data_IF_018068778925
#
_entry.id   IF_018068778925
#
_cell.length_a   1.000
_cell.length_b   1.000
_cell.length_c   1.000
_cell.angle_alpha   90.00
_cell.angle_beta   90.00
_cell.angle_gamma   90.00
#
_symmetry.space_group_name_H-M   'P 1'
#
loop_
_entity.id
_entity.type
_entity.pdbx_description
1 polymer ?
#
# COMPACT_ATOMS: atom_id res chain seq x y z
N UNK A 1 -18.18 -24.79 3.32
CA UNK A 1 -17.97 -23.11 2.37
C UNK A 1 -17.05 -23.06 1.63
N UNK A 2 -17.17 -22.81 0.52
CA UNK A 2 -16.43 -22.79 -0.75
C UNK A 2 -15.28 -21.56 -0.30
N UNK A 3 -13.89 -21.94 -0.71
CA UNK A 3 -13.16 -21.04 -0.58
C UNK A 3 -13.39 -19.68 -1.73
N UNK A 4 -13.18 -18.04 -1.30
CA UNK A 4 -13.08 -17.39 -2.27
C UNK A 4 -12.14 -18.04 -3.69
N UNK A 5 -13.24 -17.95 -4.29
CA UNK A 5 -12.48 -18.54 -5.51
C UNK A 5 -11.20 -17.21 -6.29
N UNK A 6 -10.34 -18.06 -6.88
CA UNK A 6 -8.68 -17.28 -7.22
C UNK A 6 -9.82 -15.50 -8.12
N UNK A 7 -10.34 -15.96 -8.78
CA UNK A 7 -11.11 -14.51 -9.26
C UNK A 7 -11.73 -13.54 -8.13
N UNK A 8 -12.30 -14.24 -7.28
CA UNK A 8 -12.75 -12.95 -6.16
C UNK A 8 -11.44 -12.12 -4.91
N UNK A 9 -10.29 -13.19 -5.27
CA UNK A 9 -9.13 -12.70 -4.47
C UNK A 9 -8.83 -11.79 -5.31
N UNK A 10 -8.04 -12.20 -6.44
CA UNK A 10 -7.96 -11.17 -7.58
C UNK A 10 -8.41 -9.61 -7.95
N UNK A 11 -10.08 -10.04 -8.45
CA UNK A 11 -10.69 -8.43 -7.78
C UNK A 11 -10.10 -8.35 -6.72
N UNK A 12 -10.22 -8.21 -5.62
CA UNK A 12 -10.10 -7.87 -4.14
C UNK A 12 -8.80 -7.26 -4.27
N UNK A 13 -7.86 -7.51 -4.23
CA UNK A 13 -6.42 -7.02 -4.72
C UNK A 13 -6.38 -5.83 -5.41
N UNK A 14 -7.06 -5.73 -6.84
CA UNK A 14 -6.88 -5.41 -7.81
C UNK A 14 -7.48 -3.72 -7.40
N UNK A 15 -8.67 -3.98 -6.70
CA UNK A 15 -9.67 -3.60 -6.04
C UNK A 15 -8.60 -2.06 -5.01
N UNK A 16 -7.81 -3.13 -4.01
CA UNK A 16 -6.92 -1.94 -2.84
C UNK A 16 -5.80 -1.57 -3.93
N UNK A 17 -5.17 -2.27 -4.78
CA UNK A 17 -4.00 -1.60 -5.65
C UNK A 17 -4.70 -0.18 -6.23
N UNK A 18 -5.46 -0.28 -6.99
CA UNK A 18 -6.61 0.59 -7.44
C UNK A 18 -7.02 2.06 -6.63
N UNK A 19 -7.47 1.94 -5.29
CA UNK A 19 -8.00 2.77 -3.92
C UNK A 19 -6.94 3.48 -3.69
N UNK A 20 -5.52 2.81 -2.99
CA UNK A 20 -4.06 3.13 -3.18
C UNK A 20 -3.49 3.80 -4.24
N UNK A 21 -3.57 3.86 -5.65
CA UNK A 21 -3.07 4.45 -7.14
C UNK A 21 -3.71 5.63 -7.02
N UNK A 22 -5.09 5.23 -6.84
CA UNK A 22 -5.82 6.86 -6.92
C UNK A 22 -5.70 7.64 -5.43
N UNK A 23 -5.35 7.47 -4.45
CA UNK A 23 -4.93 8.41 -3.15
C UNK A 23 -3.56 8.73 -3.75
N UNK A 24 -2.65 8.01 -4.06
CA UNK A 24 -1.62 9.13 -4.92
C UNK A 24 -1.56 9.83 -5.67
N UNK A 25 -2.89 9.68 -6.74
CA UNK A 25 -3.04 10.81 -7.38
C UNK A 25 -3.33 12.00 -6.78
N UNK A 26 -4.57 11.94 -6.11
CA UNK A 26 -4.93 12.98 -5.69
C UNK A 26 -4.37 14.06 -4.51
N UNK A 27 -3.55 13.05 -3.67
CA UNK A 27 -2.90 13.70 -2.74
C UNK A 27 -1.52 14.62 -3.28
N UNK A 28 -1.25 14.26 -4.57
CA UNK A 28 0.02 15.05 -5.58
C UNK A 28 -0.78 15.97 -5.81
N UNK A 29 -1.95 15.47 -6.45
CA UNK A 29 -3.19 17.22 -6.86
C UNK A 29 -3.05 17.90 -6.23
N UNK A 30 -2.94 17.70 -4.89
CA UNK A 30 -3.36 18.71 -3.63
C UNK A 30 -2.02 18.97 -3.18
N UNK A 31 -1.16 18.24 -3.03
CA UNK A 31 0.17 18.92 -2.61
C UNK A 31 0.84 19.88 -3.89
N UNK A 32 0.59 19.90 -4.99
CA UNK A 32 1.13 21.07 -5.93
C UNK A 32 -0.10 21.85 -6.38
N UNK A 33 -1.34 21.99 -5.80
CA UNK A 33 -2.34 22.67 -5.94
C UNK A 33 -2.07 23.99 -4.42
N UNK A 34 -1.30 23.43 -3.52
CA UNK A 34 -0.87 24.37 -2.43
C UNK A 34 0.17 25.17 -2.68
N UNK A 35 0.82 25.36 -4.28
CA UNK A 35 1.96 26.07 -4.31
C UNK A 35 3.28 25.98 -3.52
N UNK A 36 3.53 25.32 -2.30
CA UNK A 36 4.75 25.69 -1.96
C UNK A 36 5.97 25.75 -3.17
N UNK A 37 6.71 26.70 -2.33
CA UNK A 37 8.06 27.35 -3.23
C UNK A 37 9.31 26.11 -2.88
N UNK A 38 9.34 25.28 -1.96
CA UNK A 38 10.34 24.10 -2.46
C UNK A 38 9.75 23.17 -2.44
N UNK A 39 10.07 22.14 -2.86
CA UNK A 39 10.20 20.92 -3.29
C UNK A 39 9.94 19.79 -2.22
N UNK A 40 11.25 20.12 -1.10
CA UNK A 40 11.05 19.65 0.10
C UNK A 40 9.57 19.78 1.10
N UNK A 41 9.16 21.19 1.04
CA UNK A 41 8.24 21.12 1.70
C UNK A 41 6.83 20.71 1.35
N UNK A 42 6.45 20.20 -0.53
CA UNK A 42 5.43 19.52 -1.26
C UNK A 42 5.66 18.07 -0.57
N UNK A 43 7.10 17.27 -1.13
CA UNK A 43 7.11 16.44 -0.47
C UNK A 43 6.60 15.72 1.03
N UNK A 44 6.64 16.56 1.81
CA UNK A 44 6.52 16.17 3.11
C UNK A 44 5.26 16.61 3.48
N UNK A 45 4.74 17.05 2.95
CA UNK A 45 3.11 17.52 3.12
C UNK A 45 2.91 16.28 2.32
N UNK A 46 2.59 15.94 1.13
CA UNK A 46 2.47 14.75 0.50
C UNK A 46 2.57 13.94 1.31
N UNK A 47 3.72 13.32 1.65
CA UNK A 47 3.97 12.04 2.54
C UNK A 47 2.89 12.38 3.98
N UNK A 48 2.88 13.24 4.37
CA UNK A 48 1.54 13.24 5.54
C UNK A 48 0.28 13.22 5.09
N UNK A 49 -0.15 13.66 4.30
CA UNK A 49 -1.45 13.17 3.34
C UNK A 49 -1.97 12.01 3.49
N UNK A 50 -0.59 11.47 2.39
CA UNK A 50 -1.19 10.10 1.75
C UNK A 50 -0.99 9.29 2.91
N UNK A 51 0.05 9.55 4.25
CA UNK A 51 -0.08 8.24 4.90
C UNK A 51 -1.32 8.38 5.50
N UNK A 52 -1.62 9.55 6.11
CA UNK A 52 -2.88 9.66 7.30
C UNK A 52 -4.17 9.31 6.41
N UNK A 53 -4.30 9.81 4.90
CA UNK A 53 -5.65 8.83 4.22
C UNK A 53 -5.54 7.52 4.05
N UNK A 54 -4.40 6.85 3.95
CA UNK A 54 -4.84 5.75 3.31
C UNK A 54 -4.68 4.70 5.08
N UNK A 55 -4.26 4.93 6.16
CA UNK A 55 -4.76 4.98 7.49
C UNK A 55 -6.29 5.15 7.24
N UNK A 56 -6.69 5.72 7.32
CA UNK A 56 -8.05 5.98 7.60
C UNK A 56 -8.45 5.18 6.54
N UNK A 57 -8.31 5.43 4.99
CA UNK A 57 -9.14 4.38 4.17
C UNK A 57 -8.56 2.51 4.95
N UNK A 58 -7.52 2.53 5.29
CA UNK A 58 -7.26 1.19 6.21
C UNK A 58 -8.55 1.37 7.28
N UNK A 59 -8.89 2.05 7.93
CA UNK A 59 -9.44 1.37 9.11
C UNK A 59 -11.06 1.17 8.58
N UNK A 60 -11.25 2.01 7.55
CA UNK A 60 -12.76 1.68 7.12
C UNK A 60 -12.70 0.13 6.16
N UNK A 61 -11.83 -0.05 5.57
CA UNK A 61 -11.57 -1.53 5.03
C UNK A 61 -11.91 -2.70 6.36
N UNK A 62 -11.24 -2.28 7.15
CA UNK A 62 -11.42 -2.96 8.47
C UNK A 62 -12.69 -3.38 9.15
N UNK A 63 -13.42 -2.22 9.19
CA UNK A 63 -14.61 -2.27 9.79
C UNK A 63 -15.43 -2.81 8.76
N UNK A 64 -15.42 -2.49 7.62
CA UNK A 64 -16.22 -3.32 6.63
C UNK A 64 -16.22 -4.66 6.26
N UNK A 65 -14.60 -4.96 6.89
CA UNK A 65 -14.54 -6.09 6.67
C UNK A 65 -14.93 -7.15 7.79
N UNK A 66 -14.66 -6.31 9.00
CA UNK A 66 -15.73 -7.01 10.27
C UNK A 66 -16.94 -6.62 9.98
N UNK A 67 -18.25 -6.12 9.69
CA UNK A 67 -18.89 -6.51 9.62
C UNK A 67 -19.77 -7.46 8.42
N UNK A 68 -19.57 -7.50 7.21
CA UNK A 68 -19.20 -8.77 6.42
C UNK A 68 -18.86 -9.66 7.13
N UNK A 69 -17.37 -9.67 7.64
CA UNK A 69 -17.18 -11.16 7.65
C UNK A 69 -18.33 -12.03 9.07
N UNK A 70 -18.85 -11.11 10.02
CA UNK A 70 -19.54 -11.53 10.84
C UNK A 70 -20.70 -12.24 10.17
N UNK A 71 -21.29 -10.92 9.50
CA UNK A 71 -22.83 -11.48 8.80
C UNK A 71 -22.73 -12.99 8.10
N UNK A 72 -21.31 -13.08 6.98
CA UNK A 72 -20.90 -14.64 6.53
C UNK A 72 -21.49 -15.67 7.88
N UNK A 73 -20.59 -14.98 8.64
CA UNK A 73 -20.47 -16.47 10.06
C UNK A 73 -21.53 -16.78 10.88
N UNK A 74 -22.61 -15.53 10.78
CA UNK A 74 -23.90 -15.84 10.83
C UNK A 74 -24.77 -16.72 10.18
N UNK A 75 -24.44 -16.32 8.42
CA UNK A 75 -25.17 -16.91 7.69
C UNK A 75 -24.77 -18.48 7.68
N UNK A 76 -23.69 -18.38 8.02
CA UNK A 76 -23.10 -20.13 8.01
C UNK A 76 -22.85 -21.27 9.26
N UNK A 77 -24.08 -20.33 10.84
CA UNK A 77 -24.59 -20.58 11.61
C UNK A 77 -23.02 -20.89 12.09
N UNK A 78 -22.20 -20.69 12.47
CA UNK A 78 -20.83 -20.37 12.99
C UNK A 78 -21.44 -20.47 14.73
N UNK A 79 -20.36 -21.22 15.50
CA UNK A 79 -20.71 -21.11 17.13
C UNK A 79 -19.21 -21.23 17.67
N UNK A 80 -19.14 -20.61 18.51
CA UNK A 80 -17.91 -20.41 19.53
C UNK A 80 -17.63 -21.70 20.24
N UNK A 81 -16.57 -21.48 20.51
CA UNK A 81 -15.48 -22.96 21.51
C UNK A 81 -16.75 -23.37 22.12
N UNK A 82 -17.36 -22.53 22.88
CA UNK A 82 -18.70 -22.82 23.95
C UNK A 82 -20.13 -23.51 23.46
N UNK A 83 -20.10 -23.33 21.89
CA UNK A 83 -21.50 -23.80 21.28
C UNK A 83 -22.39 -23.25 21.03
N UNK A 84 -22.01 -21.67 21.95
CA UNK A 84 -22.79 -20.37 21.71
C UNK A 84 -23.24 -19.99 20.16
N UNK A 85 -24.06 -19.94 19.71
CA UNK A 85 -24.45 -19.18 17.68
C UNK A 85 -24.08 -17.73 17.98
N UNK A 86 -22.90 -17.23 16.84
CA UNK A 86 -22.25 -16.11 17.00
C UNK A 86 -23.56 -14.58 16.97
N UNK A 87 -24.77 -15.26 16.55
CA UNK A 87 -26.05 -14.00 16.76
C UNK A 87 -26.28 -13.64 17.84
N UNK A 88 -25.82 -14.24 18.84
CA UNK A 88 -26.29 -14.15 20.60
C UNK A 88 -25.09 -13.34 21.42
N UNK A 89 -23.88 -13.05 20.97
CA UNK A 89 -22.72 -12.76 21.21
C UNK A 89 -22.75 -11.31 21.33
N UNK A 90 -23.05 -10.33 21.74
CA UNK A 90 -22.64 -8.68 21.65
C UNK A 90 -21.45 -8.56 21.67
N UNK A 91 -21.27 -7.12 20.54
CA UNK A 91 -20.35 -6.59 20.06
C UNK A 91 -18.68 -6.75 20.71
N UNK A 92 -18.43 -6.16 21.70
CA UNK A 92 -16.88 -6.93 21.62
C UNK A 92 -16.58 -8.37 21.48
N UNK A 93 -17.31 -8.97 22.58
CA UNK A 93 -17.10 -10.29 22.33
C UNK A 93 -17.25 -11.31 21.11
N UNK A 94 -17.87 -10.43 20.04
CA UNK A 94 -17.83 -11.30 18.70
C UNK A 94 -16.47 -11.47 17.91
N UNK A 95 -15.58 -9.82 18.62
CA UNK A 95 -14.60 -10.02 18.50
C UNK A 95 -13.43 -10.57 19.12
N UNK A 96 -13.68 -10.91 20.07
CA UNK A 96 -13.06 -11.46 20.74
C UNK A 96 -12.72 -13.29 20.67
N UNK A 97 -14.38 -13.84 20.33
CA UNK A 97 -14.46 -14.98 19.34
C UNK A 97 -13.37 -15.80 18.74
N UNK A 98 -13.26 -16.50 18.40
CA UNK A 98 -11.77 -17.49 18.01
C UNK A 98 -12.34 -17.61 16.33
N UNK A 99 -13.37 -18.02 16.32
CA UNK A 99 -13.96 -17.83 14.46
C UNK A 99 -13.88 -17.20 13.92
N UNK A 100 -14.07 -15.80 14.51
CA UNK A 100 -14.04 -14.39 13.59
C UNK A 100 -12.14 -14.15 13.73
N UNK A 101 -11.70 -14.32 14.87
CA UNK A 101 -10.19 -14.20 14.75
C UNK A 101 -9.72 -14.55 14.05
N UNK A 102 -9.75 -15.52 13.30
CA UNK A 102 -9.59 -16.68 12.75
C UNK A 102 -10.00 -15.98 10.88
N UNK A 103 -10.56 -15.68 10.77
CA UNK A 103 -11.56 -15.18 9.53
C UNK A 103 -11.08 -13.74 8.99
N UNK A 104 -10.96 -12.98 10.08
CA UNK A 104 -10.65 -11.60 10.41
C UNK A 104 -8.68 -11.88 9.73
N UNK A 105 -8.26 -12.30 10.59
CA UNK A 105 -6.76 -12.49 10.52
C UNK A 105 -6.52 -13.21 9.18
N UNK A 106 -7.34 -13.60 8.36
CA UNK A 106 -7.38 -14.34 6.89
C UNK A 106 -7.56 -13.62 5.74
N UNK A 107 -8.39 -12.58 6.18
CA UNK A 107 -8.53 -11.80 5.43
C UNK A 107 -7.90 -10.31 5.41
N UNK A 108 -7.33 -10.22 6.55
CA UNK A 108 -6.62 -9.23 6.60
C UNK A 108 -5.03 -9.86 5.88
N UNK A 109 -4.73 -10.95 6.35
CA UNK A 109 -3.45 -11.54 5.32
C UNK A 109 -3.55 -11.22 3.64
N UNK A 110 -4.85 -11.67 3.26
CA UNK A 110 -5.03 -11.21 1.81
C UNK A 110 -5.14 -9.65 1.73
N UNK A 111 -5.18 -8.82 2.10
CA UNK A 111 -5.16 -7.80 2.38
C UNK A 111 -3.95 -7.23 2.07
N UNK A 112 -3.18 -7.30 3.66
CA UNK A 112 -1.53 -7.21 3.79
C UNK A 112 -0.82 -7.17 2.27
N UNK A 113 -0.76 -9.02 2.09
CA UNK A 113 0.06 -9.72 1.73
C UNK A 113 -1.06 -10.49 0.14
N UNK A 114 -1.18 -10.08 -0.92
CA UNK A 114 0.09 -9.48 -1.60
C UNK A 114 -0.25 -7.88 -1.83
N UNK A 115 -1.74 -7.71 -1.27
CA UNK A 115 -2.33 -6.48 -2.20
C UNK A 115 -1.34 -4.76 -1.71
N UNK A 116 -0.87 -5.11 -0.76
CA UNK A 116 -0.32 -3.57 0.12
C UNK A 116 1.16 -3.95 0.05
N UNK A 117 1.43 -5.20 -0.26
CA UNK A 117 3.06 -5.08 0.49
C UNK A 117 3.39 -5.90 -0.69
N UNK A 118 3.13 -5.78 -2.03
CA UNK A 118 3.86 -6.20 -3.31
C UNK A 118 2.97 -5.93 -4.57
N UNK A 119 1.84 -5.93 -4.59
CA UNK A 119 1.54 -6.11 -6.19
C UNK A 119 1.98 -4.13 -6.45
N UNK A 120 1.19 -3.49 -5.61
CA UNK A 120 1.92 -2.04 -5.77
C UNK A 120 2.87 -1.94 -6.58
N UNK A 121 4.37 -2.03 -5.87
CA UNK A 121 5.20 -2.31 -6.05
C UNK A 121 6.12 -3.10 -7.33
N UNK A 122 5.28 -4.09 -7.96
CA UNK A 122 5.51 -5.27 -9.07
C UNK A 122 4.58 -4.15 -10.29
N UNK A 123 3.54 -3.25 -10.07
CA UNK A 123 2.90 -2.83 -11.41
C UNK A 123 3.49 -1.57 -11.49
N UNK A 124 4.08 -0.74 -10.57
CA UNK A 124 4.81 0.58 -10.45
C UNK A 124 6.02 0.65 -11.53
N UNK A 125 6.99 -0.38 -11.52
CA UNK A 125 8.04 0.18 -12.79
C UNK A 125 7.31 -0.65 -14.15
N UNK A 126 6.50 -1.49 -14.14
CA UNK A 126 5.77 -1.88 -15.02
C UNK A 126 5.40 -0.68 -16.15
N UNK A 127 4.42 0.28 -15.10
CA UNK A 127 3.37 1.38 -15.68
C UNK A 127 4.39 2.76 -15.66
N UNK A 128 5.35 2.91 -14.82
CA UNK A 128 6.01 4.32 -14.45
C UNK A 128 7.42 3.97 -15.45
N UNK A 129 8.08 2.96 -15.57
CA UNK A 129 9.21 2.80 -16.44
C UNK A 129 8.82 2.35 -17.43
N UNK A 130 8.67 0.69 -17.83
CA UNK A 130 8.88 0.18 -18.97
C UNK A 130 7.51 0.83 -20.01
N UNK A 131 6.36 1.22 -19.47
CA UNK A 131 5.46 1.54 -20.16
C UNK A 131 5.58 2.64 -20.86
N UNK A 132 6.21 3.63 -20.40
CA UNK A 132 6.41 5.12 -20.67
C UNK A 132 7.80 4.93 -22.01
N UNK A 133 8.79 4.35 -21.15
CA UNK A 133 9.76 3.94 -21.65
C UNK A 133 9.40 3.10 -23.38
N UNK A 134 8.48 2.52 -23.05
CA UNK A 134 8.37 1.95 -24.58
C UNK A 134 7.10 2.71 -25.78
N UNK A 135 6.36 3.75 -25.08
CA UNK A 135 6.07 4.74 -25.44
C UNK A 135 7.15 5.74 -26.63
N UNK A 136 7.75 6.21 -25.81
CA UNK A 136 8.61 7.00 -25.84
C UNK A 136 9.58 6.81 -26.98
N UNK A 137 10.27 5.12 -26.82
CA UNK A 137 10.81 4.66 -28.09
C UNK A 137 10.38 4.67 -29.33
N UNK A 138 9.09 3.73 -29.42
CA UNK A 138 8.30 4.10 -30.67
C UNK A 138 7.85 5.53 -31.34
N UNK A 139 7.55 6.55 -30.28
CA UNK A 139 7.28 7.88 -30.35
C UNK A 139 8.54 7.89 -31.67
N UNK A 140 9.69 7.99 -31.01
CA UNK A 140 11.06 8.49 -31.16
C UNK A 140 11.25 7.78 -32.65
N UNK A 141 11.38 6.25 -32.66
CA UNK A 141 11.04 6.04 -34.20
C UNK A 141 10.01 6.02 -35.53
N UNK A 142 8.81 6.75 -35.11
CA UNK A 142 7.61 7.04 -35.85
C UNK A 142 8.01 8.20 -36.11
N UNK A 143 8.81 9.59 -35.44
CA UNK A 143 8.80 10.25 -36.27
C UNK A 143 10.62 10.54 -36.23
N UNK A 144 10.45 10.56 -37.71
CA UNK A 144 11.82 10.79 -38.24
C UNK A 144 12.57 12.23 -38.13
N UNK A 145 11.83 12.95 -37.32
CA UNK A 145 12.31 14.54 -37.66
C UNK A 145 12.54 14.97 -35.96
N UNK A 146 12.48 14.36 -35.41
CA UNK A 146 13.18 14.04 -34.03
C UNK A 146 14.50 13.28 -33.56
N UNK A 147 15.91 14.21 -33.85
CA UNK A 147 17.36 13.49 -33.85
C UNK A 147 18.19 14.64 -32.56
N UNK A 148 18.97 13.70 -33.09
CA UNK A 148 20.54 14.09 -31.33
C UNK A 148 19.51 14.74 -30.65
N UNK A 149 19.95 16.02 -29.66
CA UNK A 149 19.15 15.93 -28.12
C UNK A 149 17.58 16.13 -28.08
N UNK A 150 17.04 16.44 -29.22
CA UNK A 150 15.62 16.02 -29.10
C UNK A 150 14.97 14.97 -28.43
N UNK A 151 15.62 14.13 -29.40
CA UNK A 151 15.31 12.65 -28.89
C UNK A 151 15.95 11.76 -27.80
N UNK A 152 17.04 12.66 -27.36
CA UNK A 152 17.46 12.43 -25.90
C UNK A 152 16.72 12.70 -25.14
N UNK A 153 16.23 14.45 -24.86
CA UNK A 153 15.10 14.66 -24.30
C UNK A 153 13.77 13.89 -24.26
N UNK A 154 13.58 13.21 -25.23
CA UNK A 154 12.08 13.10 -25.62
C UNK A 154 12.31 11.37 -24.60
N UNK A 155 13.19 10.66 -24.67
CA UNK A 155 13.85 9.49 -24.21
C UNK A 155 14.33 9.59 -22.43
N UNK A 156 14.18 11.25 -22.29
CA UNK A 156 13.99 11.33 -20.91
C UNK A 156 12.92 11.48 -19.91
N UNK A 157 12.43 10.33 -19.89
CA UNK A 157 11.15 9.91 -19.47
C UNK A 157 11.10 9.45 -17.98
N UNK A 158 12.29 9.86 -17.47
CA UNK A 158 12.69 9.07 -16.22
C UNK A 158 11.71 9.60 -15.25
N UNK A 159 11.17 8.89 -14.39
CA UNK A 159 9.79 9.82 -13.17
C UNK A 159 11.42 10.08 -12.18
N UNK A 160 11.47 11.53 -11.38
CA UNK A 160 11.88 11.59 -10.31
C UNK A 160 11.55 10.91 -9.44
N UNK A 161 12.34 10.67 -8.33
CA UNK A 161 12.49 9.94 -6.69
C UNK A 161 11.18 10.87 -6.42
N UNK A 162 10.20 10.47 -5.81
CA UNK A 162 9.32 10.41 -5.51
C UNK A 162 9.87 9.92 -4.12
N UNK A 163 9.37 10.78 -2.69
CA UNK A 163 9.96 10.20 -1.47
C UNK A 163 8.36 9.76 -0.66
N UNK A 164 7.05 9.26 -1.47
CA UNK A 164 6.48 8.96 -1.51
C UNK A 164 6.46 7.18 -0.69
N UNK A 165 7.60 6.89 -0.92
CA UNK A 165 8.04 5.05 -1.14
C UNK A 165 8.37 4.74 0.40
N UNK A 166 8.32 6.62 1.31
CA UNK A 166 8.35 6.40 2.53
C UNK A 166 7.43 6.24 3.48
N UNK A 167 6.25 6.78 2.82
CA UNK A 167 4.61 6.72 3.30
C UNK A 167 4.33 5.14 3.19
N UNK A 168 4.76 4.57 1.98
CA UNK A 168 4.49 3.13 1.65
C UNK A 168 5.06 2.13 2.86
N UNK A 169 6.23 2.47 2.73
CA UNK A 169 7.40 1.52 3.88
C UNK A 169 6.70 1.75 4.90
N UNK A 170 6.22 3.34 5.98
CA UNK A 170 5.92 3.07 7.31
C UNK A 170 4.34 2.79 7.36
N UNK A 171 3.17 2.70 5.76
CA UNK A 171 2.12 2.18 5.61
C UNK A 171 2.45 0.56 6.26
N UNK A 172 3.28 -0.28 5.48
CA UNK A 172 3.28 -1.72 5.44
C UNK A 172 3.60 -1.65 7.06
N UNK A 173 4.81 -1.38 7.53
CA UNK A 173 5.06 -1.47 8.64
C UNK A 173 3.79 -1.45 9.84
N UNK A 174 2.97 -0.27 10.11
CA UNK A 174 1.88 0.25 10.70
C UNK A 174 0.88 -1.01 10.61
N UNK A 175 0.21 -1.42 9.25
CA UNK A 175 -0.16 -2.90 9.03
C UNK A 175 0.44 -3.73 9.38
N UNK A 176 1.93 -4.25 9.06
CA UNK A 176 1.95 -5.19 9.82
C UNK A 176 1.87 -5.33 11.45
N UNK A 177 1.94 -4.09 12.40
CA UNK A 177 1.56 -3.85 13.34
C UNK A 177 0.19 -4.27 14.13
N UNK A 178 -0.45 -3.91 13.03
CA UNK A 178 -1.59 -4.06 13.12
C UNK A 178 -2.73 -5.59 13.12
N UNK A 179 -1.77 -6.16 12.64
CA UNK A 179 -1.62 -7.63 12.99
C UNK A 179 -1.52 -8.21 14.44
N UNK A 180 -1.28 -7.92 15.38
CA UNK A 180 -1.51 -8.26 16.60
C UNK A 180 -2.47 -8.08 17.61
N UNK A 181 -3.54 -7.03 16.96
CA UNK A 181 -4.98 -6.97 17.18
C UNK A 181 -5.84 -8.18 17.16
N UNK A 182 -5.52 -8.71 15.66
CA UNK A 182 -6.17 -10.29 15.68
C UNK A 182 -4.80 -11.46 15.82
N UNK A 183 -4.98 -11.68 16.65
CA UNK A 183 -3.90 -12.69 16.90
C UNK A 183 -4.44 -13.70 16.20
N UNK A 184 -3.88 -14.13 14.74
CA UNK A 184 -4.66 -15.49 14.37
C UNK A 184 -3.25 -16.27 14.03
N UNK A 185 -3.37 -17.05 13.51
CA UNK A 185 -2.35 -17.99 13.00
C UNK A 185 -1.49 -17.63 11.82
N UNK A 186 -1.75 -16.33 11.50
CA UNK A 186 -1.10 -15.78 10.51
C UNK A 186 -0.32 -14.73 10.66
N UNK A 187 0.20 -14.73 11.75
CA UNK A 187 1.45 -13.08 12.23
C UNK A 187 2.66 -13.81 11.51
N UNK A 188 3.38 -14.55 11.49
CA UNK A 188 4.50 -15.46 11.15
C UNK A 188 4.67 -15.64 9.31
N UNK A 189 3.20 -15.48 8.89
CA UNK A 189 3.52 -15.63 7.83
C UNK A 189 3.22 -14.04 6.98
N UNK A 190 2.36 -13.16 7.73
CA UNK A 190 2.52 -11.55 7.69
C UNK A 190 4.00 -10.38 7.57
N UNK A 191 4.66 -11.24 8.78
CA UNK A 191 6.26 -10.67 8.91
C UNK A 191 6.95 -11.21 8.01
N UNK A 192 7.03 -12.73 7.75
CA UNK A 192 7.64 -13.35 6.58
C UNK A 192 7.73 -12.69 5.00
N UNK A 193 6.20 -12.40 4.76
CA UNK A 193 5.98 -11.53 3.68
C UNK A 193 6.41 -9.82 3.33
N UNK A 194 6.10 -9.13 4.15
CA UNK A 194 6.73 -8.07 4.66
C UNK A 194 8.06 -8.17 4.29
N UNK A 195 9.02 -8.94 5.26
CA UNK A 195 10.20 -8.78 5.18
C UNK A 195 10.71 -8.75 3.83
N UNK A 196 10.43 -10.53 2.92
CA UNK A 196 10.22 -10.38 1.85
C UNK A 196 9.92 -9.11 0.63
N UNK A 197 8.71 -8.63 1.12
CA UNK A 197 8.20 -7.76 -0.03
C UNK A 197 9.66 -6.19 0.25
N UNK A 198 10.06 -6.17 1.51
CA UNK A 198 11.10 -5.25 1.27
C UNK A 198 12.18 -5.41 0.93
N UNK A 199 13.29 -6.70 1.35
CA UNK A 199 13.72 -7.04 0.06
C UNK A 199 13.58 -6.62 -1.19
N UNK A 200 12.40 -7.05 -1.89
CA UNK A 200 12.22 -6.89 -3.26
C UNK A 200 12.18 -4.98 -3.06
N UNK A 201 11.76 -4.37 -2.17
CA UNK A 201 11.46 -2.94 -2.69
C UNK A 201 12.75 -2.12 -2.64
N UNK A 202 13.74 -2.80 -1.49
CA UNK A 202 15.03 -2.50 -1.41
C UNK A 202 16.04 -2.73 -2.68
N UNK A 203 15.44 -4.16 -3.77
CA UNK A 203 16.37 -4.49 -4.66
C UNK A 203 15.78 -3.46 -5.94
N UNK A 204 14.50 -3.24 -5.83
CA UNK A 204 13.79 -2.16 -7.11
C UNK A 204 14.07 -0.89 -7.13
N UNK A 205 14.35 -0.46 -6.04
CA UNK A 205 14.37 1.25 -5.73
C UNK A 205 16.24 1.26 -5.42
N UNK A 206 17.05 0.10 -5.51
CA UNK A 206 18.65 0.79 -5.73
C UNK A 206 18.15 -0.05 -7.16
N UNK A 207 17.73 -0.62 -8.28
CA UNK A 207 18.02 -0.54 -9.46
C UNK A 207 17.20 0.83 -10.07
N UNK A 208 16.81 1.47 -9.54
CA UNK A 208 16.28 2.59 -9.92
C UNK A 208 16.82 3.75 -10.03
N UNK A 209 17.74 4.07 -8.58
CA UNK A 209 18.39 4.96 -8.57
C UNK A 209 19.41 5.46 -9.53
N UNK A 210 20.16 3.84 -9.59
CA UNK A 210 20.79 3.52 -10.57
C UNK A 210 20.99 3.88 -12.43
N UNK A 211 19.91 3.42 -12.78
CA UNK A 211 19.35 3.30 -14.00
C UNK A 211 18.13 4.05 -14.59
N UNK A 212 17.06 4.45 -13.50
CA UNK A 212 15.71 5.42 -14.11
C UNK A 212 15.61 6.99 -13.12
N UNK A 213 16.45 7.02 -12.71
CA UNK A 213 16.34 8.46 -11.65
C UNK A 213 16.69 9.38 -12.08
N UNK A 214 17.13 10.86 -12.74
CA UNK A 214 17.77 11.48 -13.65
C UNK A 214 18.64 12.05 -12.49
N UNK A 215 17.73 12.79 -11.47
CA UNK A 215 18.65 13.03 -9.94
C UNK A 215 17.41 13.49 -9.29
N UNK A 216 18.47 13.33 -8.08
CA UNK A 216 17.20 13.72 -6.72
C UNK A 216 18.23 14.39 -5.84
N UNK A 217 17.40 16.11 -5.44
CA UNK A 217 18.08 16.86 -5.08
C UNK A 217 17.01 17.48 -3.60
N UNK A 218 17.12 16.75 -2.56
CA UNK A 218 16.78 17.17 -1.47
C UNK A 218 17.40 17.95 -0.60
N UNK A 219 17.10 19.20 -0.13
CA UNK A 219 17.93 20.35 0.28
C UNK A 219 17.84 20.15 2.02
N UNK A 220 16.78 19.24 2.61
CA UNK A 220 16.77 19.53 3.77
C UNK A 220 16.28 17.90 4.44
N UNK A 221 15.94 17.45 5.95
CA UNK A 221 15.96 16.72 6.39
C UNK A 221 14.75 16.48 7.03
N UNK A 222 13.95 17.34 6.65
CA UNK A 222 12.10 17.77 6.74
C UNK A 222 11.10 16.21 6.28
N UNK A 223 11.83 16.03 5.09
CA UNK A 223 10.60 14.35 5.07
C UNK A 223 11.12 13.27 6.00
N UNK A 224 12.23 13.09 6.32
CA UNK A 224 13.06 12.10 7.69
C UNK A 224 12.36 12.78 8.74
N UNK A 225 12.50 13.62 9.34
CA UNK A 225 12.01 14.06 10.44
C UNK A 225 10.26 14.04 10.95
N UNK A 226 9.87 14.11 9.61
CA UNK A 226 8.59 13.63 9.34
C UNK A 226 8.18 12.48 9.60
N UNK A 227 8.95 11.36 8.57
CA UNK A 227 8.73 10.12 8.58
C UNK A 227 8.94 9.45 10.43
N UNK A 228 9.89 10.16 11.25
CA UNK A 228 10.09 9.42 11.88
C UNK A 228 9.17 10.28 13.37
N UNK A 229 8.00 11.11 13.53
CA UNK A 229 7.52 11.74 13.52
C UNK A 229 6.20 10.86 13.83
N UNK A 230 5.92 10.74 12.62
CA UNK A 230 4.58 9.06 11.50
C UNK A 230 5.01 8.08 12.42
N UNK A 231 6.33 7.19 12.48
CA UNK A 231 6.59 6.27 13.33
C UNK A 231 6.02 6.07 14.24
N UNK A 232 5.97 7.38 15.12
CA UNK A 232 5.07 7.18 16.27
C UNK A 232 3.90 6.67 16.40
N UNK A 233 3.19 6.23 15.41
CA UNK A 233 2.01 5.36 15.13
C UNK A 233 1.98 4.16 15.29
N UNK A 234 2.80 3.11 14.65
CA UNK A 234 3.07 1.71 14.62
C UNK A 234 3.66 1.76 15.68
N UNK A 235 4.55 2.31 16.33
CA UNK A 235 5.07 2.21 17.61
C UNK A 235 3.83 2.18 19.05
N UNK A 236 3.08 3.27 18.75
CA UNK A 236 1.35 3.23 19.92
C UNK A 236 0.44 2.01 19.29
N UNK A 237 0.50 1.74 18.40
CA UNK A 237 -0.32 0.15 18.30
C UNK A 237 0.20 -0.92 18.80
N UNK A 238 1.50 -0.76 19.26
CA UNK A 238 2.13 -1.79 19.75
C UNK A 238 2.38 -1.85 21.12
N UNK A 239 2.03 -0.85 21.69
CA UNK A 239 2.08 -0.54 23.40
C UNK A 239 0.85 -0.85 24.06
#
# INVERSE_FOLDING_TARGET
GERPTVFATFTFTMLVVAGNQTMYLVCRAVSEFAKFQCQDTTEMTYLTLYFLACLVNFAMDMAVTSYTTYVMMVGMGARTSTGIPLRELSGLQIFGCYPMQRALGHFFFWYAFPSCFLVPFLVEPLLAIWLPGHIMELLVRSHPNVRGMEAERALQYFCPMDLSRYSDCLLNATIAMMSFIFPGSYIWKMFSALFASSIYIICLDHYRVLRAVPACQFSTDNSEQCVQALTAIPIGLLL
#
